data_IF_427327372930
#
_entry.id   IF_427327372930
#
_cell.length_a   1.000
_cell.length_b   1.000
_cell.length_c   1.000
_cell.angle_alpha   90.00
_cell.angle_beta   90.00
_cell.angle_gamma   90.00
#
_symmetry.space_group_name_H-M   'P 1'
#
loop_
_entity.id
_entity.type
_entity.pdbx_description
1 polymer ?
#
# COMPACT_ATOMS: atom_id res chain seq x y z
N UNK A 1 11.38 -12.36 0.81
CA UNK A 1 10.17 -13.26 0.14
C UNK A 1 10.22 -14.58 -0.42
N UNK A 2 11.79 -15.11 -0.32
CA UNK A 2 11.58 -16.49 -1.34
C UNK A 2 11.40 -17.97 0.11
N UNK A 3 11.49 -17.24 0.81
CA UNK A 3 11.60 -17.98 2.23
C UNK A 3 10.35 -18.24 2.98
N UNK A 4 9.44 -17.02 2.35
CA UNK A 4 7.57 -17.24 2.62
C UNK A 4 7.18 -17.79 1.48
N UNK A 5 7.60 -18.46 0.28
CA UNK A 5 7.15 -18.48 -0.99
C UNK A 5 6.36 -17.54 -2.45
N UNK A 6 6.62 -16.86 -1.51
CA UNK A 6 5.78 -15.25 -2.85
C UNK A 6 7.38 -15.45 -3.75
N UNK A 7 8.12 -15.09 -3.63
CA UNK A 7 9.02 -15.01 -4.77
C UNK A 7 10.01 -16.97 -4.39
N UNK A 8 10.32 -16.94 -6.13
CA UNK A 8 11.41 -18.58 -6.16
C UNK A 8 12.95 -17.56 -6.30
N UNK A 9 13.98 -18.32 -6.45
CA UNK A 9 15.30 -18.09 -6.82
C UNK A 9 15.52 -18.70 -7.97
N UNK A 10 15.55 -18.45 -9.19
CA UNK A 10 16.32 -18.68 -10.45
C UNK A 10 17.50 -18.13 -10.46
N UNK A 11 18.82 -19.17 -11.58
CA UNK A 11 20.26 -18.74 -11.60
C UNK A 11 19.80 -18.31 -13.35
N UNK A 12 19.73 -17.10 -13.60
CA UNK A 12 19.78 -17.44 -15.12
C UNK A 12 21.00 -16.64 -15.98
N UNK A 13 21.31 -17.21 -16.75
CA UNK A 13 22.47 -17.53 -17.43
C UNK A 13 22.92 -16.31 -18.99
N UNK A 14 23.38 -15.11 -18.59
CA UNK A 14 23.30 -14.31 -19.53
C UNK A 14 24.28 -14.27 -20.59
N UNK A 15 23.91 -13.86 -21.57
CA UNK A 15 25.35 -13.86 -22.42
C UNK A 15 26.62 -13.49 -22.06
N UNK A 16 26.95 -12.64 -21.15
CA UNK A 16 27.85 -12.43 -20.55
C UNK A 16 27.97 -12.38 -19.02
N UNK A 17 27.14 -12.59 -18.26
CA UNK A 17 27.11 -12.83 -16.90
C UNK A 17 26.06 -13.92 -16.37
N UNK A 18 26.59 -14.13 -15.43
CA UNK A 18 25.27 -15.50 -14.58
C UNK A 18 24.91 -14.30 -13.34
N UNK A 19 23.36 -14.21 -13.13
CA UNK A 19 22.43 -13.75 -12.32
C UNK A 19 21.62 -14.19 -11.60
N UNK A 20 21.75 -14.28 -9.73
CA UNK A 20 20.57 -14.59 -9.56
C UNK A 20 19.08 -14.01 -9.27
N UNK A 21 18.11 -14.29 -9.72
CA UNK A 21 16.92 -13.48 -10.21
C UNK A 21 15.62 -14.10 -9.35
N UNK A 22 15.18 -13.02 -8.54
CA UNK A 22 13.64 -13.61 -7.80
C UNK A 22 12.17 -13.48 -8.54
N UNK A 23 11.95 -14.30 -9.53
CA UNK A 23 10.06 -14.61 -10.18
C UNK A 23 9.92 -14.37 -9.12
N UNK A 24 8.04 -13.93 -9.60
CA UNK A 24 6.94 -14.12 -8.16
C UNK A 24 6.84 -15.33 -8.84
N UNK A 25 6.61 -15.96 -8.09
CA UNK A 25 5.58 -17.47 -8.23
C UNK A 25 3.91 -17.47 -7.45
N UNK A 26 3.87 -16.76 -6.06
CA UNK A 26 2.67 -16.49 -5.98
C UNK A 26 1.75 -15.36 -6.47
N UNK A 27 1.19 -15.24 -7.35
CA UNK A 27 0.62 -14.12 -7.95
C UNK A 27 -0.47 -13.84 -7.16
N UNK A 28 -1.03 -15.11 -6.68
CA UNK A 28 -2.73 -14.99 -6.16
C UNK A 28 -2.47 -14.06 -4.89
N UNK A 29 -1.17 -14.08 -3.98
CA UNK A 29 -0.88 -13.19 -3.12
C UNK A 29 -1.01 -12.25 -3.15
N UNK A 30 0.22 -11.39 -3.96
CA UNK A 30 0.02 -10.11 -4.96
C UNK A 30 -1.51 -9.61 -5.28
N UNK A 31 -2.47 -10.75 -6.16
CA UNK A 31 -3.35 -9.92 -5.94
C UNK A 31 -4.34 -9.43 -5.06
N UNK A 32 -4.40 -10.40 -4.11
CA UNK A 32 -5.08 -10.75 -2.78
C UNK A 32 -4.07 -8.91 -1.87
N UNK A 33 -3.38 -8.83 -2.27
CA UNK A 33 -2.88 -7.62 -1.74
C UNK A 33 -3.12 -6.38 -2.24
N UNK A 34 -3.26 -6.33 -3.73
CA UNK A 34 -3.78 -5.40 -4.42
C UNK A 34 -5.48 -5.36 -4.39
N UNK A 35 -5.96 -6.22 -4.41
CA UNK A 35 -7.42 -6.41 -4.14
C UNK A 35 -7.87 -5.47 -2.35
N UNK A 36 -7.02 -6.10 -1.35
CA UNK A 36 -7.39 -5.48 -0.40
C UNK A 36 -6.66 -3.80 -0.19
N UNK A 37 -5.84 -3.31 -0.72
CA UNK A 37 -5.86 -2.01 -0.51
C UNK A 37 -6.92 -1.18 -1.93
N UNK A 38 -7.45 -1.87 -3.08
CA UNK A 38 -8.21 -1.24 -3.58
C UNK A 38 -9.51 -1.33 -2.67
N UNK A 39 -10.17 -2.33 -2.32
CA UNK A 39 -11.24 -2.71 -1.19
C UNK A 39 -11.04 -1.78 -0.32
N UNK A 40 -9.89 -1.32 0.26
CA UNK A 40 -10.07 -0.16 1.47
C UNK A 40 -10.60 1.07 0.93
N UNK A 41 -10.16 1.61 -0.24
CA UNK A 41 -10.62 2.94 -0.70
C UNK A 41 -11.78 2.88 -1.30
N UNK A 42 -12.06 1.65 -1.73
CA UNK A 42 -13.36 1.86 -2.55
C UNK A 42 -14.59 1.30 -1.81
N UNK A 43 -14.83 -0.31 -1.75
CA UNK A 43 -15.81 -0.99 -1.54
C UNK A 43 -16.71 -0.74 -0.20
N UNK A 44 -14.95 -0.80 0.95
CA UNK A 44 -15.17 -1.04 2.12
C UNK A 44 -14.25 0.88 2.68
N UNK A 45 -14.52 1.77 1.53
CA UNK A 45 -14.03 3.08 1.99
C UNK A 45 -15.37 2.94 3.54
N UNK A 46 -14.12 4.07 4.74
CA UNK A 46 -14.39 4.37 5.79
C UNK A 46 -14.16 6.16 5.54
N UNK A 47 -15.01 6.69 6.17
CA UNK A 47 -14.71 8.25 5.95
C UNK A 47 -13.94 8.35 7.58
N UNK A 48 -13.99 7.49 8.10
CA UNK A 48 -13.08 7.67 9.34
C UNK A 48 -11.83 6.72 9.53
N UNK A 49 -10.41 7.08 9.36
CA UNK A 49 -9.13 6.44 9.04
C UNK A 49 -9.33 5.49 10.69
N UNK A 50 -9.42 6.31 11.70
CA UNK A 50 -9.46 5.30 12.76
C UNK A 50 -10.12 3.76 12.90
N UNK A 51 -10.74 4.02 11.76
CA UNK A 51 -11.97 2.45 12.01
C UNK A 51 -11.46 1.66 11.05
N UNK A 52 -10.55 1.62 10.18
CA UNK A 52 -9.34 1.38 8.84
C UNK A 52 -8.79 0.21 9.86
N UNK A 53 -8.43 -1.02 9.30
CA UNK A 53 -7.30 -1.66 10.14
C UNK A 53 -6.11 -0.88 9.82
N UNK A 54 -5.10 -0.62 11.42
CA UNK A 54 -4.12 0.59 11.34
C UNK A 54 -3.02 -0.25 10.72
N UNK A 55 -3.01 -0.91 9.68
CA UNK A 55 -1.73 -1.95 9.06
C UNK A 55 -2.31 -1.83 7.84
N UNK A 56 -3.21 -1.56 7.40
CA UNK A 56 -3.63 -1.66 6.36
C UNK A 56 -3.81 0.25 5.62
N UNK A 57 -3.67 1.23 6.44
CA UNK A 57 -3.59 3.01 6.52
C UNK A 57 -2.40 2.91 6.54
N UNK A 58 -1.56 1.97 7.40
CA UNK A 58 -0.05 2.56 7.15
C UNK A 58 0.22 1.73 5.94
N UNK A 59 0.01 1.25 5.65
CA UNK A 59 0.87 0.42 4.04
C UNK A 59 0.02 1.71 3.00
N UNK A 60 -1.25 1.74 3.26
CA UNK A 60 -1.46 3.24 2.35
C UNK A 60 -0.42 4.67 1.80
N UNK A 61 -0.79 4.77 3.33
CA UNK A 61 0.45 5.82 3.36
C UNK A 61 1.79 5.54 3.04
N UNK A 62 2.22 4.36 3.35
CA UNK A 62 3.60 4.40 2.92
C UNK A 62 3.87 4.02 1.63
N UNK A 63 2.93 3.31 0.67
CA UNK A 63 2.63 2.86 -0.53
C UNK A 63 2.65 4.07 -1.37
N UNK A 64 1.88 5.40 -0.59
CA UNK A 64 2.18 6.38 -1.65
C UNK A 64 3.16 7.03 -1.58
N UNK A 65 3.75 7.10 -0.37
CA UNK A 65 5.17 7.69 0.17
C UNK A 65 6.53 7.55 -0.86
N UNK A 66 6.16 6.18 -1.34
CA UNK A 66 7.36 5.21 -1.87
C UNK A 66 6.74 5.09 -3.49
N UNK A 67 6.10 6.02 -3.92
CA UNK A 67 5.23 6.05 -5.40
C UNK A 67 5.12 4.88 -5.61
N UNK A 68 4.72 3.83 -4.97
CA UNK A 68 3.79 2.39 -6.24
C UNK A 68 2.58 2.18 -5.64
N UNK A 69 2.18 3.13 -4.67
CA UNK A 69 0.31 3.11 -4.46
C UNK A 69 -0.66 2.94 -5.94
N UNK A 70 -0.02 3.76 -7.21
CA UNK A 70 -0.75 3.72 -8.15
C UNK A 70 -0.65 2.15 -8.97
N UNK A 71 0.53 1.25 -8.83
CA UNK A 71 0.45 0.19 -9.20
C UNK A 71 -0.75 -0.49 -8.95
N UNK A 72 -1.13 -0.29 -7.92
CA UNK A 72 -2.19 -0.97 -7.10
C UNK A 72 -3.33 -0.30 -7.99
N UNK A 73 -4.05 0.39 -8.69
CA UNK A 73 -4.66 1.38 -9.20
C UNK A 73 -5.02 1.40 -10.53
N UNK A 74 -3.74 1.22 -11.53
CA UNK A 74 -3.91 0.88 -12.74
C UNK A 74 -4.53 0.22 -13.53
N UNK A 75 -5.16 -1.09 -12.52
CA UNK A 75 -6.26 -1.95 -13.21
C UNK A 75 -7.68 -1.66 -12.88
N UNK A 76 -8.03 -0.73 -12.55
CA UNK A 76 -9.59 -0.16 -11.63
C UNK A 76 -9.80 0.39 -13.54
N UNK A 77 -11.31 0.59 -13.23
CA UNK A 77 -11.98 1.87 -14.37
C UNK A 77 -11.55 3.00 -14.18
N UNK A 78 -11.61 3.95 -15.05
CA UNK A 78 -10.93 5.47 -14.52
C UNK A 78 -12.37 6.05 -13.52
N UNK A 79 -13.50 5.84 -13.57
CA UNK A 79 -14.41 6.19 -12.43
C UNK A 79 -13.94 5.48 -10.81
N UNK A 80 -13.38 4.39 -11.05
CA UNK A 80 -13.05 3.69 -9.93
C UNK A 80 -11.57 4.54 -8.91
N UNK A 81 -10.69 4.78 -10.73
CA UNK A 81 -9.41 5.33 -9.79
C UNK A 81 -9.44 6.78 -9.60
N UNK A 82 -10.42 7.33 -10.59
CA UNK A 82 -10.74 8.91 -9.81
C UNK A 82 -11.31 9.19 -7.98
N UNK A 83 -12.28 8.07 -8.08
CA UNK A 83 -12.58 8.09 -6.34
C UNK A 83 -12.15 7.40 -5.46
N UNK A 84 -10.69 6.53 -5.62
CA UNK A 84 -9.99 5.85 -5.11
C UNK A 84 -8.66 7.19 -4.37
N UNK A 85 -8.53 8.02 -5.98
CA UNK A 85 -6.88 8.94 -5.96
C UNK A 85 -8.14 10.09 -5.13
N UNK A 86 -9.14 10.19 -5.49
CA UNK A 86 -9.97 11.30 -4.55
C UNK A 86 -9.70 10.88 -2.80
N UNK A 87 -9.86 9.76 -2.85
CA UNK A 87 -9.86 9.19 -1.16
C UNK A 87 -8.44 9.52 -0.77
N UNK A 88 -7.54 8.90 -1.76
CA UNK A 88 -6.34 8.93 -1.04
C UNK A 88 -6.01 10.33 -0.40
N UNK A 89 -6.07 11.18 -1.21
CA UNK A 89 -6.01 12.83 -0.98
C UNK A 89 -6.57 13.24 -0.08
N UNK A 90 -7.85 12.45 0.47
CA UNK A 90 -8.56 13.02 1.50
C UNK A 90 -7.63 12.53 3.03
N UNK A 91 -7.13 11.24 2.92
CA UNK A 91 -6.28 10.75 4.00
C UNK A 91 -4.94 11.66 3.75
N UNK A 92 -4.36 11.94 3.15
CA UNK A 92 -3.19 12.75 3.10
C UNK A 92 -3.33 14.11 3.41
N UNK A 93 -4.45 15.19 3.00
CA UNK A 93 -4.49 16.01 3.52
C UNK A 93 -5.24 16.26 4.83
N UNK A 94 -5.09 15.15 5.79
CA UNK A 94 -5.37 15.27 7.40
C UNK A 94 -3.99 15.26 8.01
N UNK A 95 -4.50 15.95 8.95
CA UNK A 95 -3.50 16.45 10.09
C UNK A 95 -2.79 15.35 10.85
N UNK A 96 -1.26 14.73 10.94
CA UNK A 96 -1.46 13.58 11.77
C UNK A 96 -1.02 14.28 13.39
N UNK A 97 -0.86 15.52 13.71
CA UNK A 97 -0.67 15.76 14.71
C UNK A 97 -1.99 15.90 15.86
N UNK A 98 -3.21 16.18 15.22
CA UNK A 98 -4.73 15.78 15.47
C UNK A 98 -5.04 14.92 15.49
N UNK A 99 -4.74 14.07 15.04
CA UNK A 99 -4.78 12.50 14.64
C UNK A 99 -4.65 11.56 15.25
N UNK A 100 -3.04 11.88 15.91
CA UNK A 100 -2.47 11.28 16.70
C UNK A 100 -3.32 11.51 18.22
N UNK A 101 -3.75 12.46 18.57
CA UNK A 101 -4.61 12.64 19.68
C UNK A 101 -5.71 11.72 20.27
N UNK A 102 -6.55 11.57 19.09
CA UNK A 102 -7.89 10.83 19.22
C UNK A 102 -7.36 9.50 20.07
N UNK A 103 -8.65 9.50 20.73
CA UNK A 103 -8.40 7.98 21.59
C UNK A 103 -8.16 6.48 21.17
N UNK A 104 -6.85 5.21 21.36
CA UNK A 104 -7.05 4.58 20.46
C UNK A 104 -5.83 4.66 19.17
N UNK A 105 -5.75 5.35 18.91
CA UNK A 105 -4.20 6.23 17.93
C UNK A 105 -3.41 5.47 18.45
N UNK A 106 -2.33 5.51 17.21
CA UNK A 106 -1.24 4.91 17.34
C UNK A 106 0.43 6.23 17.15
N UNK A 107 0.30 6.50 18.09
CA UNK A 107 1.13 7.60 18.04
C UNK A 107 2.42 7.57 16.94
N UNK A 108 3.22 6.76 17.33
CA UNK A 108 4.35 6.54 16.40
C UNK A 108 3.87 5.96 14.79
N UNK A 109 2.76 5.43 14.25
CA UNK A 109 2.35 5.87 13.27
C UNK A 109 2.31 6.99 12.85
N UNK A 110 1.25 7.63 12.98
CA UNK A 110 0.95 9.17 13.31
C UNK A 110 2.70 9.72 12.85
N UNK A 111 3.51 9.69 13.82
CA UNK A 111 4.68 10.31 13.31
C UNK A 111 5.64 9.87 12.01
N UNK A 112 5.26 8.30 11.93
CA UNK A 112 6.00 8.03 11.18
C UNK A 112 5.23 8.79 9.15
N UNK A 113 3.59 8.18 9.51
CA UNK A 113 2.99 9.57 8.63
C UNK A 113 3.14 11.03 8.30
N UNK A 114 3.29 11.50 9.27
CA UNK A 114 3.81 13.61 9.75
C UNK A 114 5.21 13.31 8.84
N UNK A 115 6.42 12.11 9.08
CA UNK A 115 7.68 12.10 8.66
C UNK A 115 8.32 12.30 6.92
N UNK A 116 6.59 11.11 6.88
CA UNK A 116 6.99 10.70 5.06
C UNK A 116 5.96 11.78 4.26
N UNK A 117 4.69 12.36 4.69
CA UNK A 117 4.17 13.49 3.83
C UNK A 117 4.51 14.97 4.42
N UNK A 118 4.94 15.40 5.48
CA UNK A 118 5.54 16.62 5.62
C UNK A 118 7.10 16.61 5.30
#
# INVERSE_FOLDING_TARGET
>A
LVEKGVLTTEKQNFLLFDMTTHPLVNSTSKQKLIKKVQDAVLSKWTNDPHRMDKRLLGLIYMAHASDVLENAFAPLSDDDYEVAMKRVRELLDLDPEQECMKPNANEVMWGTVAAFIK
#
